data_IF_903281859743
#
_entry.id   IF_903281859743
#
_cell.length_a   1.000
_cell.length_b   1.000
_cell.length_c   1.000
_cell.angle_alpha   90.00
_cell.angle_beta   90.00
_cell.angle_gamma   90.00
#
_symmetry.space_group_name_H-M   'P 1'
#
loop_
_entity.id
_entity.type
_entity.pdbx_description
1 polymer ?
#
# COMPACT_ATOMS: atom_id res chain seq x y z
N UNK A 1 6.09 -17.42 12.81
CA UNK A 1 5.98 -17.10 11.04
C UNK A 1 5.40 -15.75 10.57
N UNK A 2 6.55 -15.84 9.24
CA UNK A 2 6.34 -14.68 8.83
C UNK A 2 5.47 -13.97 8.40
N UNK A 3 5.02 -12.79 7.79
CA UNK A 3 4.42 -12.05 7.68
C UNK A 3 3.27 -13.02 6.16
N UNK A 4 4.40 -13.38 5.25
CA UNK A 4 3.41 -13.99 4.32
C UNK A 4 2.60 -14.68 4.25
N UNK A 5 3.60 -15.78 5.32
CA UNK A 5 2.20 -17.14 5.99
C UNK A 5 1.36 -17.21 6.35
N UNK A 6 1.05 -16.08 7.39
CA UNK A 6 0.29 -15.76 8.00
C UNK A 6 -1.00 -14.65 7.36
N UNK A 7 -0.89 -14.05 6.62
CA UNK A 7 -1.25 -13.27 5.82
C UNK A 7 -2.14 -14.63 4.75
N UNK A 8 -1.72 -15.31 4.47
CA UNK A 8 -1.83 -16.42 3.12
C UNK A 8 -3.06 -17.30 4.20
N UNK A 9 -2.57 -17.72 5.65
CA UNK A 9 -3.53 -18.29 6.83
C UNK A 9 -4.62 -17.30 6.70
N UNK A 10 -4.69 -16.43 7.07
CA UNK A 10 -5.62 -14.78 7.63
C UNK A 10 -6.70 -15.10 6.53
N UNK A 11 -6.23 -14.82 4.91
CA UNK A 11 -7.34 -14.82 4.23
C UNK A 11 -7.95 -15.85 3.64
N UNK A 12 -7.42 -17.16 3.98
CA UNK A 12 -8.18 -18.63 4.05
C UNK A 12 -8.73 -18.85 4.71
N UNK A 13 -8.78 -18.41 5.67
CA UNK A 13 -9.86 -18.62 7.39
C UNK A 13 -11.46 -17.71 7.46
N UNK A 14 -10.10 -16.31 6.89
CA UNK A 14 -11.56 -15.33 6.71
C UNK A 14 -11.89 -14.79 5.54
N UNK A 15 -13.27 -14.48 4.64
CA UNK A 15 -13.56 -13.67 3.95
C UNK A 15 -13.03 -12.57 3.47
N UNK A 16 -12.62 -12.30 2.53
CA UNK A 16 -11.75 -11.11 2.55
C UNK A 16 -12.16 -9.98 2.60
N UNK A 17 -13.77 -9.59 2.47
CA UNK A 17 -14.15 -8.52 2.66
C UNK A 17 -14.96 -8.17 4.20
N UNK A 18 -14.69 -9.37 4.84
CA UNK A 18 -14.78 -9.10 6.43
C UNK A 18 -13.70 -8.32 7.00
N UNK A 19 -12.38 -8.37 6.37
CA UNK A 19 -11.04 -8.24 6.51
C UNK A 19 -10.89 -6.30 6.07
N UNK A 20 -11.55 -6.59 4.56
CA UNK A 20 -11.21 -5.07 4.32
C UNK A 20 -12.22 -5.28 3.32
N UNK A 21 -12.91 -4.49 3.76
CA UNK A 21 -14.53 -4.11 3.07
C UNK A 21 -14.73 -3.91 1.76
N UNK A 22 -13.82 -2.93 0.75
CA UNK A 22 -14.06 -3.10 -0.05
C UNK A 22 -12.89 -3.96 -1.39
N UNK A 23 -12.56 -5.07 -0.51
CA UNK A 23 -11.50 -6.43 -1.54
C UNK A 23 -12.93 -7.36 -1.78
N UNK A 24 -13.19 -6.89 -3.25
CA UNK A 24 -13.42 -7.77 -3.49
C UNK A 24 -12.79 -9.15 -4.26
N UNK A 25 -12.16 -9.16 -4.44
CA UNK A 25 -11.03 -9.95 -5.15
C UNK A 25 -11.57 -11.48 -4.86
N UNK A 26 -11.25 -12.40 -5.58
CA UNK A 26 -11.80 -13.50 -5.35
C UNK A 26 -10.25 -14.37 -4.83
N UNK A 27 -9.80 -14.84 -3.42
CA UNK A 27 -8.79 -15.04 -2.78
C UNK A 27 -8.55 -17.11 -3.43
N UNK A 28 -7.65 -17.48 -4.57
CA UNK A 28 -7.12 -18.64 -4.66
C UNK A 28 -6.17 -18.89 -3.87
N UNK A 29 -5.84 -20.04 -3.88
CA UNK A 29 -4.89 -20.26 -2.49
C UNK A 29 -4.18 -21.89 -3.99
N UNK A 30 -2.61 -21.97 -4.45
CA UNK A 30 -2.08 -22.60 -5.06
C UNK A 30 -1.12 -22.42 -5.15
N UNK A 31 0.33 -23.96 -4.92
CA UNK A 31 1.61 -23.82 -4.84
C UNK A 31 1.98 -23.09 -3.61
N UNK A 32 1.50 -22.89 -2.65
CA UNK A 32 2.44 -21.98 -1.97
C UNK A 32 1.69 -20.64 -1.48
N UNK A 33 0.95 -20.32 -2.74
CA UNK A 33 0.97 -18.69 -3.24
C UNK A 33 -0.90 -18.28 -2.89
N UNK A 34 -0.88 -17.53 -2.17
CA UNK A 34 -2.12 -16.50 -2.65
C UNK A 34 -2.31 -15.66 -3.79
N UNK A 35 -3.33 -15.81 -4.40
CA UNK A 35 -3.74 -15.18 -5.88
C UNK A 35 -5.02 -14.57 -5.38
N UNK A 36 -4.86 -12.79 -5.25
CA UNK A 36 -6.18 -12.10 -5.47
C UNK A 36 -7.00 -11.95 -7.04
N UNK A 37 -8.20 -12.53 -7.42
CA UNK A 37 -8.22 -12.68 -8.74
C UNK A 37 -9.43 -11.11 -8.78
N UNK A 38 -9.11 -9.94 -9.41
CA UNK A 38 -10.01 -9.01 -9.85
C UNK A 38 -11.26 -9.05 -10.89
N UNK A 39 -12.01 -9.11 -9.88
CA UNK A 39 -13.75 -9.37 -10.87
C UNK A 39 -13.98 -7.69 -11.17
N UNK A 40 -13.46 -7.47 -12.30
CA UNK A 40 -14.15 -6.06 -13.29
C UNK A 40 -14.34 -4.99 -12.76
N UNK A 41 -15.41 -4.20 -12.62
CA UNK A 41 -14.85 -2.82 -12.54
C UNK A 41 -15.45 -2.18 -11.43
N UNK A 42 -15.87 -2.89 -10.51
CA UNK A 42 -17.18 -3.05 -9.10
C UNK A 42 -15.34 -1.98 -8.24
N UNK A 43 -16.46 -1.27 -7.08
CA UNK A 43 -16.25 -0.05 -6.30
C UNK A 43 -14.59 -1.63 -5.45
N UNK A 44 -13.77 -0.75 -5.81
CA UNK A 44 -12.71 -2.03 -5.05
C UNK A 44 -11.66 -0.95 -4.32
N UNK A 45 -10.75 -1.43 -3.45
CA UNK A 45 -9.73 -0.69 -3.19
C UNK A 45 -8.64 -0.54 -4.08
N UNK A 46 -7.95 0.76 -4.43
CA UNK A 46 -6.93 1.10 -5.36
C UNK A 46 -5.88 -0.51 -5.70
N UNK A 47 -5.59 -0.85 -4.09
CA UNK A 47 -4.56 -1.54 -3.69
C UNK A 47 -4.96 -2.98 -4.18
N UNK A 48 -6.19 -3.30 -4.64
CA UNK A 48 -6.72 -4.91 -5.24
C UNK A 48 -6.83 -4.66 -6.92
N UNK A 49 -7.50 -3.57 -7.08
CA UNK A 49 -7.45 -3.37 -8.81
C UNK A 49 -6.91 -2.46 -9.61
N UNK A 50 -6.58 -2.50 -10.35
CA UNK A 50 -5.54 -1.57 -11.36
C UNK A 50 -6.47 -0.88 -12.18
N UNK A 51 -7.85 -1.29 -12.27
CA UNK A 51 -8.53 -0.13 -12.60
C UNK A 51 -9.03 0.53 -11.69
N UNK A 52 -9.14 0.08 -10.46
CA UNK A 52 -9.93 1.44 -9.41
C UNK A 52 -8.51 2.23 -9.27
N UNK A 53 -7.27 1.94 -9.48
CA UNK A 53 -6.18 2.97 -9.02
C UNK A 53 -5.69 3.26 -10.55
N UNK A 54 -6.00 3.07 -11.76
CA UNK A 54 -6.12 4.03 -12.69
C UNK A 54 -7.28 5.12 -13.01
N UNK A 55 -8.29 4.35 -13.00
CA UNK A 55 -9.53 5.18 -13.38
C UNK A 55 -10.11 5.40 -12.20
N UNK A 56 -10.57 4.91 -11.29
CA UNK A 56 -11.57 5.11 -10.18
C UNK A 56 -10.68 6.57 -9.07
N UNK A 57 -9.40 5.85 -9.05
CA UNK A 57 -8.72 7.26 -7.85
C UNK A 57 -8.26 8.76 -9.31
N UNK A 58 -8.68 8.05 -10.68
CA UNK A 58 -7.97 9.39 -10.89
C UNK A 58 -9.96 10.23 -11.24
N UNK A 59 -11.10 9.66 -11.36
CA UNK A 59 -12.11 10.32 -11.23
C UNK A 59 -12.31 11.06 -9.58
N UNK A 60 -11.76 10.55 -8.71
CA UNK A 60 -12.14 11.59 -7.19
C UNK A 60 -11.30 12.61 -7.38
N UNK A 61 -10.06 12.52 -8.35
CA UNK A 61 -9.14 13.61 -7.99
C UNK A 61 -9.79 14.84 -8.75
N UNK A 62 -10.71 14.41 -10.09
CA UNK A 62 -11.30 15.70 -10.52
C UNK A 62 -12.27 17.12 -9.83
N UNK A 63 -12.25 16.24 -8.41
CA UNK A 63 -13.36 17.54 -7.50
C UNK A 63 -12.06 18.76 -7.77
N UNK A 64 -10.83 18.00 -7.17
CA UNK A 64 -10.06 19.38 -7.43
C UNK A 64 -9.59 20.59 -8.21
N UNK A 65 -9.99 20.11 -9.01
CA UNK A 65 -9.80 20.82 -10.51
C UNK A 65 -11.00 21.62 -11.49
N UNK A 66 -10.69 22.80 -11.76
CA UNK A 66 -11.54 23.81 -12.48
C UNK A 66 -12.44 23.18 -12.86
N UNK A 67 -13.97 23.48 -13.10
CA UNK A 67 -15.18 23.09 -13.77
C UNK A 67 -15.03 22.59 -15.56
N UNK A 68 -14.47 23.20 -16.10
CA UNK A 68 -14.11 22.92 -17.71
C UNK A 68 -12.65 22.27 -17.76
N UNK A 69 -11.66 22.23 -17.01
CA UNK A 69 -11.11 21.15 -17.41
C UNK A 69 -11.20 19.59 -16.31
N UNK A 70 -11.96 19.70 -15.27
CA UNK A 70 -12.61 18.34 -14.61
C UNK A 70 -13.81 17.84 -15.66
N UNK A 71 -14.45 18.55 -16.52
CA UNK A 71 -15.38 17.83 -17.73
C UNK A 71 -14.60 17.17 -18.71
N UNK A 72 -13.28 18.05 -18.91
CA UNK A 72 -12.45 17.47 -20.31
C UNK A 72 -12.06 16.10 -19.53
N UNK A 73 -11.20 16.79 -18.46
CA UNK A 73 -10.42 14.99 -18.18
C UNK A 73 -11.72 14.05 -17.59
N UNK A 74 -12.68 14.56 -17.49
CA UNK A 74 -13.53 13.08 -17.46
C UNK A 74 -14.32 12.60 -18.69
N UNK A 75 -14.41 13.10 -19.87
CA UNK A 75 -14.27 12.31 -21.00
C UNK A 75 -12.75 11.79 -21.47
N UNK A 76 -11.71 11.97 -21.06
CA UNK A 76 -10.50 11.34 -21.06
C UNK A 76 -10.35 10.42 -20.83
N UNK A 77 -11.09 10.11 -19.51
CA UNK A 77 -10.88 9.60 -17.93
C UNK A 77 -11.98 8.40 -18.72
N UNK A 78 -13.09 8.52 -19.32
CA UNK A 78 -14.03 7.54 -19.84
C UNK A 78 -13.37 7.08 -20.94
N UNK A 79 -13.16 7.39 -22.00
CA UNK A 79 -12.15 7.11 -23.32
C UNK A 79 -11.15 6.03 -22.68
N UNK A 80 -10.66 6.50 -21.69
CA UNK A 80 -8.91 5.62 -21.38
C UNK A 80 -10.16 4.07 -20.20
N UNK A 81 -10.90 4.41 -19.66
CA UNK A 81 -11.33 3.43 -18.88
C UNK A 81 -12.02 2.93 -19.78
N UNK A 82 -12.51 2.46 -21.62
CA UNK A 82 -13.30 2.22 -22.39
C UNK A 82 -12.06 1.12 -23.05
N UNK A 83 -10.92 1.52 -23.49
CA UNK A 83 -9.76 1.15 -23.76
C UNK A 83 -9.17 0.12 -22.19
N UNK A 84 -9.18 0.47 -21.25
CA UNK A 84 -8.38 -0.71 -20.58
C UNK A 84 -9.30 -1.63 -19.95
N UNK A 85 -10.57 -1.24 -20.25
CA UNK A 85 -11.75 -2.48 -20.47
C UNK A 85 -11.45 -3.31 -21.49
N UNK A 86 -11.40 -3.12 -23.08
CA UNK A 86 -10.63 -3.76 -23.93
C UNK A 86 -9.98 -4.70 -24.00
N UNK A 87 -8.56 -4.17 -23.10
CA UNK A 87 -7.73 -4.94 -22.47
C UNK A 87 -7.23 -5.45 -21.07
N UNK A 88 -8.81 -6.10 -20.38
CA UNK A 88 -9.02 -6.23 -19.53
C UNK A 88 -8.09 -5.94 -18.40
N UNK A 89 -7.49 -5.01 -18.04
CA UNK A 89 -7.12 -4.23 -17.20
C UNK A 89 -7.66 -4.46 -16.33
N UNK A 90 -9.13 -4.08 -16.17
CA UNK A 90 -10.12 -4.44 -14.98
C UNK A 90 -9.95 -6.15 -14.45
N UNK A 91 -9.24 -6.93 -14.83
CA UNK A 91 -9.26 -8.18 -14.81
C UNK A 91 -7.80 -8.67 -14.58
N UNK A 92 -7.22 -8.95 -13.36
CA UNK A 92 -5.92 -9.52 -13.35
C UNK A 92 -5.69 -10.50 -12.11
N UNK A 93 -4.83 -11.41 -11.86
CA UNK A 93 -4.13 -12.69 -10.88
C UNK A 93 -3.26 -11.87 -10.37
N UNK A 94 -3.31 -10.70 -8.61
CA UNK A 94 -2.43 -10.45 -7.85
C UNK A 94 -1.42 -11.06 -7.82
N UNK A 95 -0.45 -12.14 -7.64
CA UNK A 95 0.28 -12.80 -6.90
C UNK A 95 1.00 -12.42 -5.50
N UNK A 96 0.58 -12.90 -4.28
CA UNK A 96 0.83 -12.43 -2.97
C UNK A 96 0.25 -10.98 -2.89
N UNK A 97 -0.91 -10.58 -3.14
CA UNK A 97 -1.67 -9.48 -3.40
C UNK A 97 -2.88 -9.40 -2.53
N UNK A 98 -2.03 -8.98 -0.96
CA UNK A 98 -2.75 -9.20 0.05
C UNK A 98 -3.75 -7.98 0.15
N UNK A 99 -3.83 -7.33 -0.57
CA UNK A 99 -4.55 -5.75 -0.67
C UNK A 99 -4.42 -4.81 0.45
N UNK A 100 -3.13 -4.99 0.91
CA UNK A 100 -2.06 -3.80 1.50
C UNK A 100 -1.99 -2.37 0.52
N UNK A 101 -1.11 -1.33 1.53
CA UNK A 101 -0.98 0.05 0.74
C UNK A 101 0.29 -0.72 -0.12
N UNK A 102 1.18 -1.60 0.88
CA UNK A 102 2.42 -2.04 0.05
C UNK A 102 2.38 -2.90 0.48
N UNK A 103 2.85 -4.22 -0.31
CA UNK A 103 3.22 -5.57 -0.23
C UNK A 103 4.32 -5.74 0.49
N UNK A 104 4.47 -6.70 1.50
CA UNK A 104 6.04 -6.85 1.71
C UNK A 104 5.79 -8.84 1.31
N UNK A 105 7.53 -8.89 1.15
CA UNK A 105 7.68 -9.91 0.28
C UNK A 105 8.38 -10.76 1.05
N UNK A 106 8.35 -12.11 1.40
CA UNK A 106 9.11 -13.16 2.49
C UNK A 106 10.35 -13.26 1.17
N UNK A 107 11.67 -13.68 1.64
CA UNK A 107 12.85 -13.62 1.10
C UNK A 107 12.69 -15.03 0.04
N UNK A 108 11.86 -16.29 0.38
CA UNK A 108 11.57 -17.52 -0.32
C UNK A 108 10.66 -16.76 -1.09
N UNK A 109 9.37 -16.14 -1.80
CA UNK A 109 8.98 -15.58 -2.69
C UNK A 109 9.75 -14.56 -3.67
N UNK A 110 10.49 -13.67 -2.91
CA UNK A 110 12.13 -13.49 -4.02
C UNK A 110 13.04 -14.12 -4.87
N UNK A 111 13.20 -15.30 -4.04
CA UNK A 111 13.58 -16.36 -4.78
C UNK A 111 12.95 -17.26 -5.69
N UNK A 112 11.71 -17.48 -5.92
CA UNK A 112 10.80 -17.78 -6.54
C UNK A 112 11.19 -17.74 -8.23
N UNK A 113 11.12 -18.92 -9.36
CA UNK A 113 11.30 -18.68 -10.68
C UNK A 113 10.17 -18.28 -10.97
N UNK A 114 10.40 -17.05 -12.22
CA UNK A 114 9.09 -16.44 -12.84
C UNK A 114 8.79 -16.88 -13.50
N UNK A 115 9.16 -18.52 -13.87
CA UNK A 115 8.25 -19.16 -14.85
C UNK A 115 7.75 -19.99 -14.15
N UNK A 116 7.38 -20.51 -13.02
CA UNK A 116 6.73 -21.14 -12.01
C UNK A 116 5.86 -20.44 -11.34
N UNK A 117 5.86 -18.70 -10.60
CA UNK A 117 5.16 -17.90 -10.66
C UNK A 117 4.01 -17.74 -11.39
N UNK A 118 4.08 -17.47 -13.03
CA UNK A 118 3.44 -17.99 -14.35
C UNK A 118 2.50 -19.03 -14.61
N UNK A 119 3.27 -20.31 -14.29
CA UNK A 119 2.56 -21.51 -14.21
C UNK A 119 1.80 -21.25 -12.84
N UNK A 120 1.67 -21.23 -12.11
CA UNK A 120 1.16 -21.55 -11.27
C UNK A 120 -0.67 -20.22 -11.09
N UNK A 121 0.03 -19.09 -11.54
CA UNK A 121 -0.97 -18.16 -11.30
C UNK A 121 -2.45 -18.06 -12.98
N UNK A 122 -1.43 -18.74 -13.77
CA UNK A 122 -2.30 -19.39 -15.17
C UNK A 122 -3.06 -20.57 -14.83
N UNK A 123 -2.66 -21.77 -14.17
CA UNK A 123 -3.67 -22.50 -13.47
C UNK A 123 -4.76 -22.06 -12.55
N UNK A 124 -4.98 -21.00 -11.95
CA UNK A 124 -5.49 -19.85 -11.64
C UNK A 124 -6.61 -19.44 -12.60
N UNK A 125 -5.95 -18.69 -13.30
CA UNK A 125 -6.95 -18.19 -14.06
C UNK A 125 -6.36 -17.95 -15.74
N UNK A 126 -6.11 -19.06 -16.43
CA UNK A 126 -5.37 -18.83 -18.16
C UNK A 126 -5.29 -17.64 -19.00
N UNK A 127 -6.35 -17.16 -18.70
CA UNK A 127 -6.38 -16.14 -19.75
C UNK A 127 -6.75 -14.60 -19.11
N UNK A 128 -6.07 -14.01 -18.42
CA UNK A 128 -5.95 -12.88 -17.12
C UNK A 128 -4.00 -12.48 -17.49
N UNK A 129 -4.37 -11.34 -17.03
CA UNK A 129 -2.65 -10.73 -17.18
C UNK A 129 -2.76 -11.03 -15.37
N UNK A 130 -0.98 -11.25 -14.91
CA UNK A 130 -0.37 -11.55 -14.22
C UNK A 130 0.02 -10.51 -13.64
N UNK A 131 -0.07 -10.35 -12.17
CA UNK A 131 0.53 -9.05 -11.66
C UNK A 131 1.11 -9.15 -9.89
N UNK A 132 2.95 -8.05 -9.61
CA UNK A 132 2.89 -8.70 -8.50
C UNK A 132 3.44 -6.86 -8.59
N UNK A 133 2.82 -6.29 -6.88
CA UNK A 133 2.73 -5.20 -6.82
C UNK A 133 4.10 -4.70 -6.00
N UNK A 134 4.18 -3.59 -5.65
CA UNK A 134 5.34 -3.24 -4.59
C UNK A 134 6.34 -3.38 -4.72
N UNK A 135 6.95 -3.24 -5.98
CA UNK A 135 8.82 -3.74 -6.44
C UNK A 135 9.25 -2.53 -6.47
N UNK A 136 10.47 -2.20 -6.14
CA UNK A 136 11.17 -0.90 -6.54
C UNK A 136 12.56 -1.76 -6.66
N UNK A 137 13.66 -0.59 -7.18
CA UNK A 137 14.91 -1.05 -7.82
C UNK A 137 15.58 -1.15 -6.00
N UNK A 138 15.24 -0.62 -5.05
CA UNK A 138 16.22 -0.41 -3.40
C UNK A 138 15.80 -1.98 -2.77
N UNK A 139 14.92 -2.37 -3.02
CA UNK A 139 14.46 -3.28 -2.02
C UNK A 139 14.41 -4.82 -3.16
N UNK A 140 14.51 -4.98 -4.39
CA UNK A 140 14.03 -5.88 -5.22
C UNK A 140 14.70 -5.81 -6.57
N UNK A 141 15.64 -5.07 -6.70
CA UNK A 141 16.53 -5.24 -7.93
C UNK A 141 16.82 -7.00 -8.98
N UNK A 142 17.35 -7.36 -7.91
CA UNK A 142 17.63 -8.86 -8.63
C UNK A 142 16.37 -9.84 -8.66
N UNK A 143 15.05 -9.71 -8.25
CA UNK A 143 14.17 -10.17 -8.62
C UNK A 143 13.31 -9.65 -9.45
N UNK A 144 13.63 -8.20 -9.87
CA UNK A 144 13.22 -7.36 -11.19
C UNK A 144 13.74 -7.90 -11.83
N UNK A 145 15.14 -7.97 -11.68
CA UNK A 145 15.74 -8.32 -13.25
C UNK A 145 15.15 -9.78 -13.42
N UNK A 146 15.02 -10.67 -12.98
CA UNK A 146 15.12 -12.22 -12.93
C UNK A 146 13.45 -11.96 -14.01
N UNK A 147 11.99 -11.47 -13.25
CA UNK A 147 11.14 -10.70 -14.07
C UNK A 147 11.34 -10.53 -15.53
N UNK A 148 12.44 -9.49 -15.53
CA UNK A 148 12.75 -8.90 -16.79
C UNK A 148 12.85 -9.97 -18.21
N UNK A 149 13.89 -10.77 -17.45
CA UNK A 149 14.52 -11.89 -18.10
C UNK A 149 13.68 -12.65 -18.64
N UNK A 150 12.30 -12.92 -18.13
CA UNK A 150 11.36 -13.87 -18.37
C UNK A 150 9.96 -13.05 -19.12
N UNK A 151 10.30 -11.83 -19.01
CA UNK A 151 9.51 -11.11 -20.28
C UNK A 151 8.38 -10.30 -19.41
N UNK A 152 8.78 -9.99 -18.51
CA UNK A 152 7.67 -9.70 -17.31
C UNK A 152 7.86 -8.13 -17.97
N UNK A 153 6.92 -6.94 -17.57
CA UNK A 153 6.86 -5.75 -17.80
C UNK A 153 6.49 -4.79 -16.70
N UNK A 154 7.29 -3.39 -16.06
CA UNK A 154 7.26 -2.83 -15.25
C UNK A 154 6.22 -1.92 -15.71
N UNK A 155 4.97 -1.90 -14.84
CA UNK A 155 3.99 -0.67 -14.45
C UNK A 155 4.33 0.45 -13.44
N UNK A 156 5.08 1.10 -14.02
CA UNK A 156 5.13 2.48 -13.23
C UNK A 156 3.98 2.92 -12.18
N UNK A 157 3.65 2.92 -10.97
CA UNK A 157 2.34 3.17 -10.48
C UNK A 157 2.36 4.51 -9.54
N UNK A 158 3.33 4.76 -9.27
CA UNK A 158 3.70 5.69 -7.69
C UNK A 158 5.18 5.97 -7.46
N UNK A 159 5.59 7.19 -6.64
CA UNK A 159 6.50 7.57 -6.21
C UNK A 159 6.50 6.93 -4.75
N UNK A 160 7.42 6.87 -4.04
CA UNK A 160 7.95 6.19 -2.50
C UNK A 160 8.85 6.81 -1.77
N UNK A 161 9.04 6.71 -0.66
CA UNK A 161 9.79 7.34 0.13
C UNK A 161 10.67 6.26 0.89
N UNK A 162 11.81 6.23 1.08
CA UNK A 162 12.95 4.95 2.04
C UNK A 162 14.02 5.28 2.65
N UNK A 163 13.87 5.29 3.82
CA UNK A 163 15.33 5.03 4.47
C UNK A 163 15.82 3.99 4.96
N UNK A 164 17.27 3.85 4.67
CA UNK A 164 17.99 2.48 5.33
C UNK A 164 18.23 2.55 6.78
N UNK A 165 18.20 3.61 7.09
CA UNK A 165 19.12 3.27 8.79
C UNK A 165 18.43 4.57 10.19
N UNK A 166 18.37 4.70 10.99
CA UNK A 166 18.38 5.83 12.00
C UNK A 166 19.61 6.75 11.55
N UNK A 167 20.35 6.55 11.03
CA UNK A 167 21.76 7.66 10.95
C UNK A 167 21.38 8.72 9.37
N UNK A 168 20.57 7.85 8.78
CA UNK A 168 19.88 8.61 7.57
C UNK A 168 18.70 9.98 7.88
N UNK A 169 18.27 9.60 9.02
CA UNK A 169 16.88 10.27 9.89
C UNK A 169 17.22 11.35 10.73
N UNK A 170 17.81 10.79 12.05
CA UNK A 170 18.44 11.81 12.94
C UNK A 170 18.80 12.91 12.85
N UNK A 171 19.77 13.01 12.11
CA UNK A 171 20.44 14.07 11.98
C UNK A 171 19.82 15.69 11.55
N UNK A 172 18.74 15.04 10.78
CA UNK A 172 17.67 16.40 10.28
C UNK A 172 17.00 17.05 11.39
N UNK A 173 16.79 18.23 10.62
CA UNK A 173 15.89 19.44 11.72
C UNK A 173 15.03 18.97 12.09
N UNK A 174 14.22 18.84 10.90
CA UNK A 174 12.69 18.15 11.19
C UNK A 174 12.48 16.86 12.03
N UNK A 175 13.37 15.75 11.85
CA UNK A 175 13.69 14.71 12.39
C UNK A 175 13.74 14.91 14.18
N UNK A 176 15.00 15.77 14.53
CA UNK A 176 15.29 16.68 15.54
C UNK A 176 14.23 17.09 16.26
N UNK A 177 13.09 17.93 15.61
CA UNK A 177 11.85 18.62 16.49
C UNK A 177 11.14 17.75 16.62
N UNK A 178 10.80 16.43 15.81
CA UNK A 178 9.96 15.69 16.16
C UNK A 178 10.38 14.79 17.28
N UNK A 179 11.76 14.26 17.29
CA UNK A 179 11.51 13.56 18.54
C UNK A 179 11.71 14.35 19.56
N UNK A 180 11.86 15.90 20.15
CA UNK A 180 10.89 16.73 21.13
C UNK A 180 9.95 16.73 21.69
N UNK A 181 9.02 16.59 20.43
CA UNK A 181 7.72 15.93 20.48
C UNK A 181 7.47 14.63 20.83
N UNK A 182 8.09 13.84 20.23
CA UNK A 182 7.80 12.50 21.07
C UNK A 182 8.30 12.11 22.40
N UNK A 183 9.23 13.19 22.93
CA UNK A 183 10.04 13.01 24.07
C UNK A 183 8.90 14.62 25.42
N UNK A 184 8.11 15.24 25.15
CA UNK A 184 7.48 16.16 25.82
C UNK A 184 6.44 15.65 26.86
N UNK A 185 6.06 13.89 26.80
CA UNK A 185 5.24 13.85 28.08
C UNK A 185 3.40 13.75 27.74
N UNK A 186 3.34 14.64 26.80
CA UNK A 186 2.01 14.75 26.41
C UNK A 186 0.82 13.70 26.21
N UNK A 187 1.93 12.68 25.41
CA UNK A 187 1.38 12.04 24.86
C UNK A 187 2.00 10.08 25.00
N UNK A 188 1.50 9.00 25.31
CA UNK A 188 2.32 7.65 24.79
C UNK A 188 1.42 7.25 24.22
N UNK A 189 2.60 5.77 23.70
CA UNK A 189 1.73 5.05 23.07
C UNK A 189 1.65 3.41 23.51
N UNK A 190 0.57 3.03 23.44
CA UNK A 190 0.02 1.82 24.23
C UNK A 190 -0.25 0.82 22.85
N UNK A 191 0.61 -0.28 22.81
CA UNK A 191 0.49 -1.21 22.23
C UNK A 191 -0.87 -2.22 22.44
N UNK A 192 -1.96 -2.68 21.78
CA UNK A 192 -2.59 -3.24 21.25
C UNK A 192 -2.18 -5.00 21.49
N UNK A 193 -2.68 -5.70 22.35
CA UNK A 193 -2.95 -6.76 22.03
C UNK A 193 -4.34 -7.60 22.08
N UNK A 194 -3.86 -9.33 21.76
CA UNK A 194 -5.55 -9.83 21.41
C UNK A 194 -6.41 -9.96 22.85
N UNK A 195 -5.86 -9.65 24.22
CA UNK A 195 -6.51 -9.13 24.98
C UNK A 195 -6.89 -7.99 25.69
N UNK A 196 -6.52 -6.74 24.67
CA UNK A 196 -7.77 -5.77 24.57
C UNK A 196 -9.31 -5.77 24.18
N UNK A 197 -9.81 -4.71 24.31
CA UNK A 197 -11.17 -4.91 24.33
C UNK A 197 -11.52 -4.27 22.81
N UNK A 198 -12.45 -5.37 22.44
CA UNK A 198 -13.25 -4.47 21.18
C UNK A 198 -13.08 -3.06 21.04
N UNK A 199 -13.34 -1.92 21.45
CA UNK A 199 -13.81 -0.85 21.91
C UNK A 199 -12.10 -0.44 21.31
N UNK A 200 -11.25 -0.52 21.53
CA UNK A 200 -9.70 -0.48 21.30
C UNK A 200 -9.78 -0.51 19.64
N UNK A 201 -9.43 -1.53 18.97
CA UNK A 201 -9.46 -1.89 17.50
C UNK A 201 -10.86 -0.81 16.91
N UNK A 202 -11.78 -0.58 17.84
CA UNK A 202 -12.51 -0.06 16.76
C UNK A 202 -12.40 1.60 17.19
N UNK A 203 -11.70 2.03 18.10
CA UNK A 203 -11.13 3.28 17.91
C UNK A 203 -9.97 3.41 16.76
N UNK A 204 -9.09 2.41 16.74
CA UNK A 204 -7.83 2.49 16.22
C UNK A 204 -8.62 2.48 14.28
N UNK A 205 -9.61 1.57 14.45
CA UNK A 205 -10.75 1.70 13.15
C UNK A 205 -11.01 3.23 12.69
N UNK A 206 -11.97 3.91 13.60
CA UNK A 206 -12.50 5.00 13.57
C UNK A 206 -11.19 6.40 12.84
N UNK A 207 -9.82 6.66 13.57
CA UNK A 207 -8.88 6.97 13.15
C UNK A 207 -8.38 7.06 12.06
N UNK A 208 -8.14 5.59 11.55
CA UNK A 208 -7.46 5.35 10.23
C UNK A 208 -8.99 6.12 9.07
N UNK A 209 -9.99 5.23 9.27
CA UNK A 209 -11.15 5.83 8.37
C UNK A 209 -11.09 7.24 8.36
N UNK A 210 -11.22 8.01 9.91
CA UNK A 210 -11.10 10.01 9.45
C UNK A 210 -10.12 10.18 8.34
N UNK A 211 -8.98 9.75 8.61
CA UNK A 211 -7.89 9.89 7.68
C UNK A 211 -8.03 9.31 6.02
N UNK A 212 -8.04 8.14 6.05
CA UNK A 212 -8.01 7.79 4.98
C UNK A 212 -9.24 8.10 3.95
N UNK A 213 -9.93 7.63 4.54
CA UNK A 213 -11.69 7.75 3.86
C UNK A 213 -12.50 9.37 3.86
N UNK A 214 -12.04 9.56 4.95
CA UNK A 214 -12.26 10.92 5.43
C UNK A 214 -12.23 12.30 4.59
N UNK A 215 -10.73 12.18 4.60
CA UNK A 215 -9.58 13.49 4.27
C UNK A 215 -9.20 13.10 2.94
N UNK A 216 -9.20 11.66 2.38
CA UNK A 216 -8.03 11.26 1.26
C UNK A 216 -9.56 10.71 0.04
N UNK A 217 -10.11 9.17 0.20
CA UNK A 217 -10.68 8.79 -0.64
C UNK A 217 -11.58 7.27 -0.48
N UNK A 218 -12.74 7.37 -0.60
CA UNK A 218 -13.25 6.30 -0.32
C UNK A 218 -12.44 4.91 -1.11
N UNK A 219 -12.13 4.86 -2.25
CA UNK A 219 -11.30 3.81 -3.06
C UNK A 219 -9.90 3.64 -2.18
N UNK A 220 -9.44 4.01 -1.36
CA UNK A 220 -8.52 3.82 0.23
C UNK A 220 -8.71 2.41 0.46
N UNK A 221 -7.71 1.41 0.70
CA UNK A 221 -8.44 0.06 2.22
C UNK A 221 -9.17 0.86 2.56
N UNK A 222 -10.42 -0.25 3.10
CA UNK A 222 -11.36 0.07 4.22
C UNK A 222 -11.07 -1.25 5.09
N UNK A 223 -9.98 -1.10 5.53
CA UNK A 223 -9.89 -2.13 6.60
C UNK A 223 -10.87 -1.92 7.96
N UNK A 224 -11.19 -3.34 8.36
CA UNK A 224 -12.16 -3.64 8.87
C UNK A 224 -11.54 -3.91 10.71
N UNK A 225 -12.43 -3.00 11.80
CA UNK A 225 -11.90 -3.35 13.30
C UNK A 225 -11.33 -4.88 13.18
N UNK A 226 -12.07 -5.73 12.71
CA UNK A 226 -11.79 -7.51 12.74
C UNK A 226 -10.73 -7.77 11.97
N UNK A 227 -10.00 -7.13 10.84
CA UNK A 227 -9.10 -7.20 10.22
C UNK A 227 -7.67 -6.74 11.51
N UNK A 228 -8.28 -5.57 11.81
CA UNK A 228 -6.80 -5.36 13.00
C UNK A 228 -6.84 -6.27 14.00
N UNK A 229 -8.20 -6.62 14.59
CA UNK A 229 -7.75 -7.61 15.94
C UNK A 229 -7.46 -9.22 15.31
N UNK A 230 -7.67 -9.37 14.20
CA UNK A 230 -7.23 -10.73 13.36
C UNK A 230 -5.73 -10.27 13.53
N UNK A 231 -5.50 -9.28 12.81
CA UNK A 231 -3.88 -9.40 12.26
C UNK A 231 -2.83 -8.76 13.72
N UNK A 232 -3.42 -8.26 14.41
CA UNK A 232 -2.72 -8.56 15.95
C UNK A 232 -2.58 -9.68 16.88
N UNK A 233 -3.72 -10.57 16.84
CA UNK A 233 -3.84 -11.82 17.83
C UNK A 233 -3.00 -12.89 17.18
N UNK A 234 -2.83 -12.48 15.48
CA UNK A 234 -1.68 -13.50 14.95
C UNK A 234 -0.40 -13.13 14.80
N UNK A 235 0.12 -11.81 15.03
CA UNK A 235 1.47 -11.32 15.43
C UNK A 235 1.55 -10.42 14.26
N UNK A 236 0.93 -10.57 13.06
CA UNK A 236 1.12 -10.19 12.00
C UNK A 236 1.37 -8.61 11.56
N UNK A 237 0.36 -7.93 12.78
CA UNK A 237 0.30 -6.40 12.79
C UNK A 237 0.64 -5.85 13.98
N UNK A 238 1.79 -4.98 14.39
CA UNK A 238 1.77 -4.42 15.75
C UNK A 238 1.19 -3.26 15.72
N UNK A 239 -0.38 -2.87 16.38
CA UNK A 239 -0.91 -1.85 16.29
C UNK A 239 -0.96 -1.39 17.66
N UNK A 240 -0.98 0.08 17.79
CA UNK A 240 -0.83 0.95 18.89
C UNK A 240 -1.60 2.30 18.95
N UNK A 241 -2.03 2.59 20.19
CA UNK A 241 -2.87 3.62 20.18
C UNK A 241 -1.70 4.41 21.03
N UNK A 242 -2.32 5.93 19.98
CA UNK A 242 -1.79 7.46 20.54
C UNK A 242 -2.44 7.94 22.01
N UNK A 243 -2.21 8.00 23.08
CA UNK A 243 -3.35 7.98 23.91
C UNK A 243 -2.46 9.35 24.99
N UNK A 244 -3.49 10.49 25.45
CA UNK A 244 -3.34 11.49 25.67
C UNK A 244 -2.64 10.94 27.57
N UNK A 245 -1.78 11.58 27.85
CA UNK A 245 -1.26 11.37 28.97
C UNK A 245 -1.72 11.41 30.15
N UNK A 246 -2.79 12.63 30.34
CA UNK A 246 -2.98 13.20 31.11
C UNK A 246 -4.70 12.63 31.82
N UNK A 247 -5.49 12.11 30.83
CA UNK A 247 -6.90 11.01 31.25
C UNK A 247 -6.51 9.83 30.21
N UNK A 248 -6.22 9.56 29.65
CA UNK A 248 -5.79 8.67 28.97
C UNK A 248 -6.87 7.99 27.53
N UNK A 249 -7.27 9.41 27.31
CA UNK A 249 -8.03 10.13 26.02
C UNK A 249 -6.97 9.44 24.59
N UNK A 250 -7.94 8.14 23.76
CA UNK A 250 -7.33 7.98 22.48
C UNK A 250 -6.57 9.21 21.36
N UNK A 251 -6.26 9.48 20.97
CA UNK A 251 -5.57 10.82 20.23
C UNK A 251 -5.34 9.93 18.47
N UNK A 252 -5.18 8.71 18.54
CA UNK A 252 -4.66 8.48 17.32
C UNK A 252 -4.18 6.73 17.26
N UNK A 253 -4.04 6.45 15.93
CA UNK A 253 -3.14 4.51 16.15
C UNK A 253 -2.36 4.85 14.91
N UNK A 254 -1.53 3.93 14.98
CA UNK A 254 -0.38 3.57 14.01
C UNK A 254 -0.23 2.14 14.58
N UNK A 255 -0.07 1.02 13.16
CA UNK A 255 0.23 -0.39 13.04
C UNK A 255 0.64 -0.58 11.78
N UNK A 256 1.89 -1.15 12.60
CA UNK A 256 3.06 -1.34 11.52
C UNK A 256 2.99 -3.02 11.17
N UNK A 257 4.04 -3.46 9.84
CA UNK A 257 3.94 -4.85 9.77
C UNK A 257 5.62 -4.77 8.90
N UNK A 258 5.83 -5.87 9.43
CA UNK A 258 7.69 -5.83 8.91
C UNK A 258 7.83 -7.51 8.08
N UNK A 259 8.48 -7.27 7.55
CA UNK A 259 8.97 -8.75 6.55
C UNK A 259 10.12 -8.61 5.47
N UNK A 260 11.40 -9.29 5.66
CA UNK A 260 12.48 -9.25 5.30
C UNK A 260 13.58 -8.27 5.52
N UNK A 261 13.49 -7.65 6.99
CA UNK A 261 14.02 -6.41 7.32
C UNK A 261 13.71 -5.24 6.53
N UNK A 262 12.37 -4.78 6.08
CA UNK A 262 11.76 -3.71 5.82
C UNK A 262 10.53 -3.90 6.38
N UNK A 263 9.95 -2.64 6.88
CA UNK A 263 8.68 -2.48 7.66
C UNK A 263 7.74 -1.33 7.23
N UNK A 264 6.86 -1.70 7.02
CA UNK A 264 5.95 -0.35 6.44
C UNK A 264 4.61 0.38 7.48
N UNK A 265 4.20 0.87 7.35
CA UNK A 265 3.02 1.24 8.31
C UNK A 265 1.31 1.56 7.66
N UNK A 266 0.93 0.39 7.16
CA UNK A 266 -0.54 0.33 6.56
C UNK A 266 -1.64 1.32 7.19
N UNK A 267 -1.36 0.88 8.67
CA UNK A 267 -2.80 2.02 9.51
C UNK A 267 -2.18 3.03 10.19
N UNK A 268 -2.62 3.77 9.93
CA UNK A 268 -1.98 5.33 10.58
C UNK A 268 -3.44 6.34 10.64
N UNK A 269 -3.64 6.78 11.70
CA UNK A 269 -4.85 7.60 11.86
C UNK A 269 -4.52 8.66 13.03
N UNK A 270 -5.45 9.59 12.82
CA UNK A 270 -5.37 10.53 13.93
C UNK A 270 -6.69 11.81 14.33
N UNK A 271 -7.07 11.71 15.46
CA UNK A 271 -8.33 13.05 15.22
C UNK A 271 -7.94 13.94 14.70
N UNK A 272 -8.32 13.89 13.37
CA UNK A 272 -8.74 15.62 13.06
C UNK A 272 -9.03 16.79 13.53
N UNK A 273 -9.76 16.41 14.33
CA UNK A 273 -10.70 17.50 15.20
C UNK A 273 -9.27 18.53 16.33
N UNK A 274 -8.85 17.76 16.54
CA UNK A 274 -7.27 18.05 17.28
C UNK A 274 -6.80 19.04 16.67
N UNK A 275 -6.24 20.13 17.03
CA UNK A 275 -5.20 21.48 16.85
C UNK A 275 -3.68 20.57 15.83
N UNK A 276 -3.35 21.29 15.05
CA UNK A 276 -1.97 20.86 14.57
C UNK A 276 -1.14 21.55 15.15
N UNK A 277 -1.02 22.03 15.90
CA UNK A 277 -0.30 22.38 17.32
C UNK A 277 0.12 21.22 18.23
N UNK A 278 -0.91 20.04 18.22
CA UNK A 278 -0.65 18.71 18.83
C UNK A 278 0.71 17.86 17.94
N UNK A 279 0.50 18.11 16.72
CA UNK A 279 2.07 17.59 16.13
C UNK A 279 1.60 15.91 15.91
N UNK A 280 0.10 15.50 16.16
CA UNK A 280 -0.01 14.21 15.63
C UNK A 280 0.60 13.48 14.99
N UNK A 281 0.13 13.93 13.60
CA UNK A 281 0.99 13.39 12.44
C UNK A 281 2.87 13.14 12.56
N UNK A 282 3.38 14.26 13.36
CA UNK A 282 4.81 14.32 13.69
C UNK A 282 5.23 12.78 14.25
N UNK A 283 3.88 13.22 15.67
CA UNK A 283 4.19 12.28 16.56
C UNK A 283 4.23 10.41 16.08
N UNK A 284 3.22 10.52 15.51
CA UNK A 284 3.17 8.91 14.70
C UNK A 284 4.16 8.52 13.86
N UNK A 285 4.53 9.36 12.77
CA UNK A 285 5.61 9.20 12.18
C UNK A 285 6.78 9.18 12.64
N UNK A 286 7.05 10.10 13.51
CA UNK A 286 8.54 9.80 14.34
C UNK A 286 8.26 8.22 15.23
N UNK A 287 7.70 7.90 15.96
CA UNK A 287 7.17 6.54 16.66
C UNK A 287 7.47 5.43 15.23
N UNK A 288 7.34 5.76 14.20
CA UNK A 288 7.76 4.52 13.32
C UNK A 288 8.82 4.63 12.80
N UNK A 289 10.19 5.77 12.29
CA UNK A 289 10.90 5.52 12.44
C UNK A 289 11.63 5.38 13.54
N UNK A 290 11.56 5.54 15.04
CA UNK A 290 12.28 5.36 16.18
C UNK A 290 12.21 3.79 16.32
N UNK A 291 10.56 2.67 16.21
CA UNK A 291 10.40 1.18 16.16
C UNK A 291 11.22 0.94 14.98
N UNK A 292 11.84 1.32 13.57
CA UNK A 292 12.70 0.65 12.71
C UNK A 292 13.79 0.87 13.59
N UNK A 293 14.29 1.93 13.76
CA UNK A 293 15.74 1.77 14.68
C UNK A 293 16.15 0.92 15.14
N UNK A 294 15.26 0.92 16.61
CA UNK A 294 15.29 0.19 17.50
C UNK A 294 15.19 -1.30 17.43
N UNK A 295 14.50 -1.39 16.30
CA UNK A 295 14.81 -3.05 15.58
C UNK A 295 15.87 -3.68 14.31
N UNK A 296 16.75 -2.53 14.05
CA UNK A 296 17.23 -2.39 12.92
C UNK A 296 16.92 -2.55 11.55
N UNK A 297 15.31 -2.34 11.50
CA UNK A 297 14.80 -2.26 10.23
C UNK A 297 15.02 -0.98 9.74
N UNK A 298 14.83 -1.74 8.00
CA UNK A 298 14.63 -0.62 7.11
C UNK A 298 13.06 0.45 7.10
N UNK A 299 12.88 1.45 6.90
CA UNK A 299 11.52 2.13 6.60
C UNK A 299 11.08 2.40 5.12
N UNK A 300 10.25 1.53 4.84
CA UNK A 300 9.28 1.69 3.59
C UNK A 300 7.87 3.10 4.08
N UNK A 301 8.14 4.71 3.94
CA UNK A 301 7.31 5.29 3.60
C UNK A 301 5.97 5.48 3.30
N UNK A 302 6.19 5.07 2.18
CA UNK A 302 4.96 4.97 1.47
C UNK A 302 4.99 6.21 0.56
N UNK A 303 3.78 6.69 -0.40
CA UNK A 303 3.68 7.92 -0.95
C UNK A 303 2.79 8.83 -0.38
N UNK A 304 3.06 9.88 -0.55
CA UNK A 304 2.22 11.21 -0.76
C UNK A 304 3.59 11.91 0.82
N UNK A 305 2.70 13.07 1.00
CA UNK A 305 3.75 13.72 2.07
C UNK A 305 5.27 14.00 1.56
N UNK A 306 5.71 14.05 0.40
CA UNK A 306 6.72 13.93 -0.37
C UNK A 306 7.91 14.86 0.60
N UNK A 307 7.74 16.24 0.44
CA UNK A 307 8.23 17.54 1.44
C UNK A 307 8.56 16.89 2.93
N UNK A 308 7.03 16.38 3.55
CA UNK A 308 7.61 16.06 5.14
C UNK A 308 8.69 14.72 5.27
N UNK A 309 8.52 13.86 4.10
CA UNK A 309 9.44 12.65 4.50
C UNK A 309 10.80 12.95 3.82
N UNK A 310 11.16 14.03 2.93
CA UNK A 310 12.61 14.26 2.45
C UNK A 310 13.28 15.39 3.53
N UNK A 311 12.41 15.99 4.31
CA UNK A 311 13.08 17.15 5.20
C UNK A 311 13.71 16.31 6.17
N UNK A 312 13.10 14.57 6.54
CA UNK A 312 13.83 14.18 7.32
C UNK A 312 14.81 13.05 6.96
N UNK A 313 15.04 12.92 5.95
CA UNK A 313 16.11 12.24 5.38
C UNK A 313 16.07 10.97 4.65
N UNK A 314 13.90 10.96 4.25
CA UNK A 314 13.41 9.62 3.45
C UNK A 314 13.72 10.18 1.87
N UNK A 315 14.28 9.03 1.00
CA UNK A 315 15.04 9.13 -0.76
C UNK A 315 13.79 8.79 -1.46
N UNK A 316 13.31 9.58 -2.42
CA UNK A 316 12.19 9.42 -3.26
C UNK A 316 13.01 7.87 -4.01
N UNK A 317 11.49 7.00 -4.49
CA UNK A 317 12.02 6.14 -5.55
C UNK A 317 10.76 5.52 -5.91
N UNK A 318 11.17 4.76 -7.01
CA UNK A 318 9.49 4.50 -7.95
C UNK A 318 9.15 3.48 -7.85
N UNK A 319 7.90 3.33 -7.68
CA UNK A 319 7.40 2.26 -7.13
C UNK A 319 6.25 1.33 -8.53
N UNK A 320 6.87 -0.08 -8.85
CA UNK A 320 6.34 -0.53 -10.37
C UNK A 320 5.25 -1.73 -9.74
N UNK A 321 4.69 -2.08 -10.44
CA UNK A 321 3.81 -3.48 -10.39
C UNK A 321 3.99 -4.20 -11.69
N UNK A 322 4.81 -5.11 -11.25
CA UNK A 322 5.43 -6.35 -11.99
C UNK A 322 4.31 -6.68 -12.86
N UNK A 323 3.60 -6.92 -14.13
CA UNK A 323 2.71 -7.25 -14.96
C UNK A 323 3.46 -8.39 -16.34
N UNK A 324 2.92 -9.29 -16.44
CA UNK A 324 3.45 -10.77 -17.56
C UNK A 324 1.56 -10.66 -18.41
N UNK A 325 1.83 -11.04 -19.67
CA UNK A 325 0.78 -10.60 -20.64
C UNK A 325 0.87 -11.44 -21.57
N UNK A 326 2.36 -12.19 -21.69
CA UNK A 326 2.92 -12.94 -23.30
C UNK A 326 2.13 -13.86 -23.87
N UNK A 327 1.19 -14.66 -22.17
CA UNK A 327 -0.23 -15.72 -22.86
C UNK A 327 -1.32 -15.00 -23.09
N UNK A 328 -1.68 -14.00 -23.60
CA UNK A 328 -2.55 -13.06 -24.07
C UNK A 328 -2.61 -13.18 -25.16
N UNK A 329 -3.99 -12.94 -25.78
CA UNK A 329 -4.16 -12.27 -27.17
C UNK A 329 -3.70 -11.05 -27.38
N UNK A 330 -3.09 -10.66 -28.61
CA UNK A 330 -2.06 -9.87 -29.07
C UNK A 330 -2.44 -8.20 -28.91
N UNK A 331 -4.32 -8.00 -29.12
CA UNK A 331 -4.67 -7.01 -28.62
C UNK A 331 -4.54 -6.64 -27.47
N UNK A 332 -4.68 -7.65 -26.47
CA UNK A 332 -4.28 -7.56 -24.78
C UNK A 332 -3.29 -6.80 -24.50
N UNK A 333 -2.08 -7.30 -24.99
CA UNK A 333 -0.99 -7.47 -25.22
C UNK A 333 -0.43 -6.03 -25.33
N UNK A 334 -0.88 -5.65 -27.00
CA UNK A 334 -0.52 -3.85 -27.35
C UNK A 334 -1.19 -3.16 -25.93
N UNK A 335 -2.28 -2.96 -25.70
CA UNK A 335 -3.06 -2.40 -24.55
C UNK A 335 -1.95 -1.97 -23.26
N UNK A 336 -1.47 -3.47 -23.35
CA UNK A 336 -0.81 -3.33 -21.74
C UNK A 336 0.60 -2.48 -21.86
N UNK A 337 1.23 -2.76 -23.03
CA UNK A 337 2.48 -2.53 -23.51
C UNK A 337 2.35 -0.77 -23.58
N UNK A 338 1.23 -0.53 -24.41
CA UNK A 338 1.00 1.19 -24.61
C UNK A 338 1.00 1.36 -23.21
N UNK A 339 -0.28 0.97 -22.32
CA UNK A 339 0.27 1.50 -20.38
C UNK A 339 1.47 1.52 -20.04
N UNK A 340 2.18 0.60 -19.84
CA UNK A 340 3.75 0.02 -19.49
C UNK A 340 4.49 1.35 -20.24
N UNK A 341 4.24 1.18 -21.66
CA UNK A 341 5.00 2.78 -22.45
C UNK A 341 4.86 4.06 -21.53
N UNK A 342 3.39 4.20 -21.70
CA UNK A 342 3.15 5.74 -20.95
C UNK A 342 3.07 6.10 -19.53
N UNK A 343 3.17 4.67 -18.83
CA UNK A 343 3.10 5.18 -17.62
C UNK A 343 4.98 5.39 -17.66
N UNK A 344 6.02 5.45 -18.11
CA UNK A 344 7.31 5.50 -17.74
C UNK A 344 7.96 5.91 -18.46
N UNK A 345 6.96 6.88 -19.85
CA UNK A 345 7.16 7.92 -20.80
C UNK A 345 6.98 9.08 -19.49
N UNK A 346 5.48 9.63 -19.70
CA UNK A 346 4.90 10.84 -19.63
C UNK A 346 4.34 10.85 -17.96
N UNK A 347 3.84 9.34 -17.71
CA UNK A 347 4.13 9.86 -16.06
C UNK A 347 5.12 9.80 -15.07
N UNK A 348 6.14 9.19 -15.65
CA UNK A 348 7.64 8.90 -14.97
C UNK A 348 7.70 10.75 -14.45
N UNK A 349 8.36 11.34 -16.17
CA UNK A 349 8.08 12.61 -16.22
C UNK A 349 7.79 13.62 -15.07
N UNK A 350 6.25 13.74 -14.92
CA UNK A 350 5.41 13.86 -14.31
C UNK A 350 5.34 13.75 -12.48
N UNK A 351 5.92 12.32 -12.39
CA UNK A 351 6.31 11.94 -10.57
C UNK A 351 7.37 12.57 -10.27
N UNK A 352 8.45 12.43 -11.20
CA UNK A 352 10.02 12.87 -10.89
C UNK A 352 9.77 14.54 -10.80
N UNK A 353 9.24 15.34 -11.75
CA UNK A 353 9.21 16.95 -11.79
C UNK A 353 8.14 17.55 -10.36
N UNK A 354 7.00 16.81 -10.59
CA UNK A 354 6.22 17.43 -9.47
C UNK A 354 6.37 17.17 -7.96
N UNK A 355 7.60 16.17 -7.49
CA UNK A 355 7.88 15.34 -6.60
C UNK A 355 6.56 15.29 -5.96
N UNK A 356 5.61 14.25 -6.63
CA UNK A 356 4.56 13.79 -6.01
C UNK A 356 4.62 12.59 -5.24
#
# INVERSE_FOLDING_TARGET
MNLNDGLRELFREIPAQALVANDRSEKQFSDGLLFACTQGTAAQAWTVSLYAALVQTGRDELVKLPRFQAALLRVLIALLAAVFRLGRIDKTVGVQNFGLTTNLYDAAFLQRRPAGLRAAACAVRPRTAIIIRSLNAVHHQDFMNDLAAYGWQFLLMRQVYLSDSWAQIAPHRDSKNDMKLLADGRYRFRRLTALCPDADFQAAYLFYNQLYLGKYSQGNVQFTARFLREAVSRGLLDLFLLEHSADGAAAGCVGVISENGVLTAPVLGYDLALPQSEGLYRRLSMFIARYCAERGLRQHWSSGAAQFKKSRGAVAELEYTAVYTRHLPFYQRMIWAGLVKLSNGLYRKILEENEL
#
